data_IF_459069470232
#
_entry.id   IF_459069470232
#
_cell.length_a   1.000
_cell.length_b   1.000
_cell.length_c   1.000
_cell.angle_alpha   90.00
_cell.angle_beta   90.00
_cell.angle_gamma   90.00
#
_symmetry.space_group_name_H-M   'P 1'
#
loop_
_entity.id
_entity.type
_entity.pdbx_description
1 polymer ?
#
# COMPACT_ATOMS: atom_id res chain seq x y z
N UNK A 1 -26.49 -10.38 -25.17
CA UNK A 1 -26.77 -9.56 -23.96
C UNK A 1 -25.64 -8.69 -23.88
N UNK A 2 -26.23 -7.46 -23.44
CA UNK A 2 -25.40 -6.24 -24.13
C UNK A 2 -24.34 -6.27 -22.13
N UNK A 3 -23.58 -6.70 -22.37
CA UNK A 3 -22.52 -6.81 -21.22
C UNK A 3 -22.27 -4.99 -21.03
N UNK A 4 -22.00 -4.40 -19.66
CA UNK A 4 -22.38 -2.98 -19.71
C UNK A 4 -20.56 -2.38 -20.62
N UNK A 5 -20.66 -2.18 -21.87
CA UNK A 5 -19.33 -1.41 -22.98
C UNK A 5 -18.89 -0.72 -22.33
N UNK A 6 -18.83 -0.04 -21.11
CA UNK A 6 -18.27 1.21 -20.97
C UNK A 6 -17.31 0.26 -20.10
N UNK A 7 -18.09 -0.70 -19.00
CA UNK A 7 -17.44 -1.35 -18.09
C UNK A 7 -16.27 -2.34 -18.58
N UNK A 8 -16.44 -3.14 -19.84
CA UNK A 8 -15.30 -3.44 -20.79
C UNK A 8 -13.78 -2.42 -21.17
N UNK A 9 -14.40 -1.66 -21.39
CA UNK A 9 -13.33 -0.30 -21.62
C UNK A 9 -13.08 0.12 -20.69
N UNK A 10 -13.45 0.47 -19.51
CA UNK A 10 -12.76 0.45 -18.78
C UNK A 10 -12.06 -0.45 -18.15
N UNK A 11 -11.73 -1.77 -18.28
CA UNK A 11 -11.19 -2.68 -17.67
C UNK A 11 -10.06 -2.82 -18.65
N UNK A 12 -10.68 -2.85 -19.86
CA UNK A 12 -9.43 -2.95 -21.12
C UNK A 12 -8.31 -2.13 -21.08
N UNK A 13 -8.53 -0.70 -20.59
CA UNK A 13 -7.73 0.48 -20.41
C UNK A 13 -6.83 0.22 -19.10
N UNK A 14 -7.31 -0.71 -18.53
CA UNK A 14 -6.85 -0.88 -17.29
C UNK A 14 -5.87 -1.72 -17.20
N UNK A 15 -5.89 -2.93 -17.54
CA UNK A 15 -5.46 -4.08 -18.57
C UNK A 15 -4.12 -3.31 -19.36
N UNK A 16 -4.68 -2.69 -20.48
CA UNK A 16 -3.32 -1.88 -20.93
C UNK A 16 -2.70 -1.28 -20.02
N UNK A 17 -2.87 -0.66 -19.12
CA UNK A 17 -1.92 0.31 -18.37
C UNK A 17 -1.20 -0.63 -17.37
N UNK A 18 -1.83 -2.08 -16.74
CA UNK A 18 -0.99 -2.28 -15.94
C UNK A 18 -0.14 -3.42 -16.61
N UNK A 19 -0.10 -4.27 -17.82
CA UNK A 19 0.53 -4.80 -18.18
C UNK A 19 1.70 -3.62 -19.14
N UNK A 20 1.84 -2.26 -19.49
CA UNK A 20 2.68 -1.61 -20.06
C UNK A 20 4.13 -1.40 -18.66
N UNK A 21 5.10 -1.44 -19.74
CA UNK A 21 6.74 -1.13 -19.12
C UNK A 21 6.29 -0.49 -17.75
N UNK A 22 5.74 0.80 -18.05
CA UNK A 22 5.92 1.67 -16.70
C UNK A 22 4.93 0.98 -15.76
N UNK A 23 3.35 0.21 -15.90
CA UNK A 23 2.64 -0.71 -15.06
C UNK A 23 3.18 -1.19 -14.52
N UNK A 24 4.54 -2.21 -15.16
CA UNK A 24 4.98 -3.41 -14.57
C UNK A 24 5.88 -3.12 -13.55
N UNK A 25 7.11 -2.03 -13.93
CA UNK A 25 7.44 -1.03 -12.95
C UNK A 25 7.06 -0.85 -11.95
N UNK A 26 5.66 0.02 -11.72
CA UNK A 26 5.09 0.28 -10.87
C UNK A 26 4.49 -0.66 -10.30
N UNK A 27 4.27 -2.09 -10.07
CA UNK A 27 3.46 -3.31 -9.87
C UNK A 27 4.52 -3.92 -8.87
N UNK A 28 5.86 -3.94 -9.69
CA UNK A 28 7.21 -4.39 -8.72
C UNK A 28 7.27 -3.66 -7.56
N UNK A 29 7.50 -2.17 -7.57
CA UNK A 29 7.54 -1.25 -6.48
C UNK A 29 6.85 -1.20 -5.72
N UNK A 30 5.40 -0.95 -6.06
CA UNK A 30 4.29 -1.26 -4.99
C UNK A 30 4.25 -2.27 -4.01
N UNK A 31 4.74 -3.98 -4.79
CA UNK A 31 4.89 -5.14 -3.92
C UNK A 31 6.11 -5.27 -3.40
N UNK A 32 7.59 -4.29 -3.15
CA UNK A 32 8.66 -4.62 -2.79
C UNK A 32 8.42 -3.44 -1.57
N UNK A 33 8.18 -2.05 -1.79
CA UNK A 33 7.67 -1.06 -0.93
C UNK A 33 6.45 -1.16 -0.13
N UNK A 34 5.50 -0.68 -0.84
CA UNK A 34 4.15 -1.00 -0.10
C UNK A 34 3.65 -1.87 0.27
N UNK A 35 3.58 -2.91 -0.44
CA UNK A 35 3.15 -3.74 0.41
C UNK A 35 3.48 -4.73 1.15
N UNK A 36 5.03 -4.65 1.28
CA UNK A 36 5.18 -5.23 2.47
C UNK A 36 5.85 -4.71 3.10
N UNK A 37 5.30 -3.10 3.18
CA UNK A 37 5.04 -2.52 4.49
C UNK A 37 3.80 -2.83 5.45
N UNK A 38 2.65 -3.34 4.71
CA UNK A 38 1.94 -3.45 4.98
C UNK A 38 1.64 -4.90 5.53
N UNK A 39 2.40 -5.60 5.20
CA UNK A 39 2.46 -6.90 5.70
C UNK A 39 3.33 -7.03 7.10
N UNK A 40 3.81 -6.55 7.54
CA UNK A 40 4.56 -6.52 8.72
C UNK A 40 3.94 -5.56 9.33
N UNK A 41 2.81 -4.49 8.95
CA UNK A 41 2.29 -3.49 9.99
C UNK A 41 1.01 -4.71 10.93
N UNK A 42 0.86 -5.48 9.87
CA UNK A 42 -0.07 -6.25 10.25
C UNK A 42 0.38 -7.59 10.83
N UNK A 43 1.38 -8.33 10.25
CA UNK A 43 1.16 -9.52 10.59
C UNK A 43 2.65 -9.50 11.96
N UNK A 44 3.68 -8.44 11.46
CA UNK A 44 4.81 -8.48 12.37
C UNK A 44 4.53 -7.61 14.03
N UNK A 45 3.87 -6.70 13.67
CA UNK A 45 3.20 -5.39 13.97
C UNK A 45 2.18 -5.45 15.40
N UNK A 46 1.37 -6.44 14.72
CA UNK A 46 -0.27 -6.68 15.22
C UNK A 46 -0.87 -5.30 14.97
N UNK A 47 -0.33 -4.51 13.87
CA UNK A 47 -2.01 -3.59 13.87
C UNK A 47 -2.28 -3.57 12.74
N UNK A 48 -3.56 -4.12 13.67
CA UNK A 48 -4.89 -4.88 12.97
C UNK A 48 -5.74 -3.41 12.32
N UNK A 49 -5.99 -2.53 13.15
CA UNK A 49 -6.94 -1.46 13.07
C UNK A 49 -6.55 0.00 13.89
N UNK A 50 -6.65 1.00 13.35
CA UNK A 50 -7.38 2.55 14.12
C UNK A 50 -7.53 2.60 15.04
N UNK A 51 -7.15 3.52 15.96
CA UNK A 51 -8.08 3.63 17.40
C UNK A 51 -9.26 4.51 16.73
N UNK A 52 -8.53 5.86 16.02
CA UNK A 52 -9.51 6.83 15.72
C UNK A 52 -10.45 6.82 14.23
N UNK A 53 -11.17 7.57 14.44
CA UNK A 53 -12.58 7.09 13.48
C UNK A 53 -12.59 8.35 12.60
N UNK A 54 -12.27 9.84 12.56
CA UNK A 54 -12.02 10.90 11.80
C UNK A 54 -10.72 10.68 10.63
N UNK A 55 -11.01 10.90 9.91
CA UNK A 55 -10.04 11.12 8.44
C UNK A 55 -8.86 11.83 8.95
N UNK A 56 -9.19 13.05 9.49
CA UNK A 56 -7.76 13.53 10.17
C UNK A 56 -7.16 12.77 11.32
N UNK A 57 -8.27 12.51 11.91
CA UNK A 57 -7.28 11.74 13.21
C UNK A 57 -6.40 10.32 12.78
N UNK A 58 -6.74 9.73 11.75
CA UNK A 58 -6.70 8.31 11.31
C UNK A 58 -5.13 8.89 10.70
N UNK A 59 -5.62 9.98 10.08
CA UNK A 59 -3.78 10.05 9.19
C UNK A 59 -2.77 10.78 10.16
N UNK A 60 -3.39 10.95 11.57
CA UNK A 60 -2.39 11.52 12.35
C UNK A 60 -1.51 10.27 12.96
N UNK A 61 -2.46 9.41 13.48
CA UNK A 61 -2.38 8.02 14.05
C UNK A 61 -1.06 7.49 12.98
N UNK A 62 -2.07 7.20 11.58
CA UNK A 62 -0.97 6.53 10.76
C UNK A 62 0.75 7.45 10.86
N UNK A 63 0.61 8.82 10.59
CA UNK A 63 2.20 9.40 10.69
C UNK A 63 2.42 9.15 11.78
N UNK A 64 2.07 8.92 13.08
CA UNK A 64 3.15 8.46 13.61
C UNK A 64 3.35 7.38 13.89
N UNK A 65 2.78 6.26 13.56
CA UNK A 65 3.04 4.67 12.76
C UNK A 65 3.99 5.04 12.56
N UNK A 66 4.19 5.35 11.43
CA UNK A 66 4.91 5.74 9.78
C UNK A 66 6.54 6.19 10.77
N UNK A 67 6.57 7.15 11.38
CA UNK A 67 7.25 7.53 11.95
C UNK A 67 8.18 6.91 12.80
N UNK A 68 7.55 6.29 13.96
CA UNK A 68 7.92 5.07 14.92
C UNK A 68 8.59 3.82 14.06
N UNK A 69 7.78 3.39 12.54
CA UNK A 69 8.13 2.20 12.04
C UNK A 69 9.53 2.66 11.28
N UNK A 70 10.14 3.70 11.24
CA UNK A 70 11.23 4.17 10.27
C UNK A 70 12.03 4.21 10.95
N UNK A 71 12.11 4.96 12.51
CA UNK A 71 13.57 4.72 13.45
C UNK A 71 13.37 3.76 13.67
N UNK A 72 12.44 2.33 14.06
CA UNK A 72 12.95 0.77 14.45
C UNK A 72 13.33 0.42 13.20
N UNK A 73 13.33 0.61 11.78
CA UNK A 73 14.02 -0.11 11.08
C UNK A 73 15.46 0.73 11.06
N UNK A 74 15.65 2.13 10.78
CA UNK A 74 16.83 2.49 11.62
C UNK A 74 17.86 2.10 12.02
N UNK A 75 17.25 1.51 13.08
CA UNK A 75 17.56 1.00 14.40
C UNK A 75 18.57 -0.60 14.32
N UNK A 76 16.91 -0.97 13.67
CA UNK A 76 17.68 -2.57 13.20
C UNK A 76 18.57 -2.45 12.30
N UNK A 77 18.81 -1.66 11.14
CA UNK A 77 19.89 -1.79 10.32
C UNK A 77 21.37 -1.13 10.75
N UNK A 78 20.89 -0.30 11.81
CA UNK A 78 22.30 -0.42 12.73
C UNK A 78 22.97 -1.30 13.58
N UNK A 79 22.08 -1.97 14.42
CA UNK A 79 22.34 -2.51 15.49
C UNK A 79 22.02 -4.25 15.41
N UNK A 80 21.63 -4.64 14.22
CA UNK A 80 21.44 -5.98 14.05
C UNK A 80 22.34 -6.32 12.46
#
# INVERSE_FOLDING_TARGET
>A
MKINDRWEELKEKSNRNIQSERGIVKRQTRSIQTEGHFGDMKENENFWRFHYRSSEKVYKEFMLYAIGRNINKYHRFLYH
#
